data_IF_166033815048
#
_entry.id   IF_166033815048
#
_cell.length_a   1.000
_cell.length_b   1.000
_cell.length_c   1.000
_cell.angle_alpha   90.00
_cell.angle_beta   90.00
_cell.angle_gamma   90.00
#
_symmetry.space_group_name_H-M   'P 1'
#
loop_
_entity.id
_entity.type
_entity.pdbx_description
1 polymer ?
#
# COMPACT_ATOMS: atom_id res chain seq x y z
N UNK A 1 -4.86 -25.22 1.48
CA UNK A 1 -4.34 -24.00 0.87
C UNK A 1 -3.22 -23.91 1.75
N UNK A 2 -2.15 -23.89 0.79
CA UNK A 2 -0.78 -24.21 1.08
C UNK A 2 -0.37 -23.13 1.97
N UNK A 3 0.83 -23.77 3.42
CA UNK A 3 0.83 -22.81 4.62
C UNK A 3 1.86 -21.28 4.24
N UNK A 4 2.48 -21.58 3.28
CA UNK A 4 3.06 -20.40 2.81
C UNK A 4 2.57 -19.29 1.39
N UNK A 5 1.55 -20.00 1.10
CA UNK A 5 0.69 -19.17 0.46
C UNK A 5 -0.18 -18.12 1.27
N UNK A 6 -0.72 -18.73 2.67
CA UNK A 6 -1.61 -18.32 3.72
C UNK A 6 -0.26 -17.09 4.23
N UNK A 7 0.61 -17.77 4.62
CA UNK A 7 1.77 -16.68 5.24
C UNK A 7 1.96 -15.53 4.44
N UNK A 8 1.98 -15.61 3.16
CA UNK A 8 2.42 -14.37 1.90
C UNK A 8 1.30 -13.63 2.31
N UNK A 9 -0.06 -14.18 1.84
CA UNK A 9 -1.43 -13.40 2.12
C UNK A 9 -1.70 -12.20 2.97
N UNK A 10 -1.23 -13.03 4.04
CA UNK A 10 -1.75 -12.18 5.61
C UNK A 10 -0.15 -11.02 5.57
N UNK A 11 1.07 -11.20 4.90
CA UNK A 11 2.29 -10.11 5.00
C UNK A 11 1.48 -8.97 3.98
N UNK A 12 1.15 -9.79 3.03
CA UNK A 12 0.65 -8.82 1.58
C UNK A 12 -0.47 -7.52 2.85
N UNK A 13 -1.45 -8.50 3.04
CA UNK A 13 -2.84 -8.01 3.64
C UNK A 13 -2.23 -6.96 5.16
N UNK A 14 -1.17 -7.22 5.68
CA UNK A 14 -0.32 -6.74 6.68
C UNK A 14 0.19 -5.36 6.29
N UNK A 15 0.79 -5.62 5.03
CA UNK A 15 1.35 -4.64 4.35
C UNK A 15 0.71 -3.46 4.40
N UNK A 16 -0.33 -3.79 3.25
CA UNK A 16 -1.35 -2.85 2.75
C UNK A 16 -2.30 -1.69 4.25
N UNK A 17 -2.64 -2.42 4.85
CA UNK A 17 -3.24 -1.93 6.23
C UNK A 17 -2.23 -0.87 6.93
N UNK A 18 -0.85 -1.78 6.87
CA UNK A 18 0.41 -0.73 7.60
C UNK A 18 0.73 0.59 7.06
N UNK A 19 0.63 0.75 5.35
CA UNK A 19 0.83 1.25 4.65
C UNK A 19 -0.81 3.01 4.72
N UNK A 20 -1.68 2.14 4.47
CA UNK A 20 -3.07 2.76 4.82
C UNK A 20 -2.95 3.57 5.97
N UNK A 21 -2.68 3.20 7.01
CA UNK A 21 -2.79 3.44 8.38
C UNK A 21 -1.25 4.73 8.32
N UNK A 22 -0.38 3.88 7.97
CA UNK A 22 0.84 5.14 8.39
C UNK A 22 0.65 6.51 7.76
N UNK A 23 -0.15 6.28 6.39
CA UNK A 23 -0.49 7.74 5.27
C UNK A 23 -1.82 8.31 6.06
N UNK A 24 -2.78 7.91 6.98
CA UNK A 24 -3.70 8.31 7.75
C UNK A 24 -2.88 9.13 8.85
N UNK A 25 -2.25 8.82 9.50
CA UNK A 25 -1.46 9.00 10.26
C UNK A 25 -1.06 10.29 10.23
N UNK A 26 -0.10 10.39 9.49
CA UNK A 26 0.91 10.97 8.79
C UNK A 26 0.26 12.11 8.69
N UNK A 27 -1.00 12.21 7.58
CA UNK A 27 -1.98 13.26 7.27
C UNK A 27 -2.26 13.89 9.10
N UNK A 28 -3.04 13.41 9.89
CA UNK A 28 -3.35 13.55 11.18
C UNK A 28 -2.22 14.36 11.91
N UNK A 29 -1.47 13.95 11.98
CA UNK A 29 0.10 14.03 12.40
C UNK A 29 0.85 15.68 12.16
N UNK A 30 0.64 15.75 10.97
CA UNK A 30 1.44 16.87 10.42
C UNK A 30 0.64 18.06 9.92
N UNK A 31 -0.75 18.07 10.39
CA UNK A 31 -1.29 19.55 11.09
C UNK A 31 -1.04 20.35 9.56
N UNK A 32 -1.04 19.88 8.41
CA UNK A 32 -1.05 20.53 6.83
C UNK A 32 0.31 21.10 6.75
N UNK A 33 1.42 20.47 7.25
CA UNK A 33 2.85 20.65 6.82
C UNK A 33 3.46 19.74 5.92
N UNK A 34 3.66 20.44 4.62
CA UNK A 34 4.28 19.91 3.44
C UNK A 34 5.21 18.96 3.99
N UNK A 35 6.32 19.17 4.35
CA UNK A 35 7.39 18.53 5.22
C UNK A 35 7.18 17.03 5.18
N UNK A 36 5.98 17.27 6.11
CA UNK A 36 5.93 15.62 7.32
C UNK A 36 4.86 14.74 6.74
N UNK A 37 4.08 15.59 5.64
CA UNK A 37 2.82 14.64 5.12
C UNK A 37 3.81 13.83 3.56
N UNK A 38 5.07 14.59 2.98
CA UNK A 38 5.80 14.39 1.91
C UNK A 38 6.43 13.33 2.15
N UNK A 39 7.40 13.32 3.69
CA UNK A 39 7.41 12.14 4.56
C UNK A 39 6.83 11.09 4.84
N UNK A 40 5.93 11.23 4.94
CA UNK A 40 4.64 9.83 5.29
C UNK A 40 4.22 9.18 4.32
N UNK A 41 3.93 9.90 3.21
CA UNK A 41 3.81 9.78 1.91
C UNK A 41 4.88 8.48 1.63
N UNK A 42 5.87 9.23 1.17
CA UNK A 42 7.09 8.26 1.35
C UNK A 42 7.14 7.34 1.48
N UNK A 43 7.01 7.13 3.06
CA UNK A 43 7.27 5.72 3.47
C UNK A 43 6.10 4.88 3.44
N UNK A 44 4.82 5.66 3.18
CA UNK A 44 3.54 4.81 2.80
C UNK A 44 3.66 4.25 1.64
N UNK A 45 4.18 4.94 0.42
CA UNK A 45 4.46 4.56 -0.70
C UNK A 45 5.12 3.33 -1.22
N UNK A 46 6.19 3.47 -0.46
CA UNK A 46 7.48 2.72 -0.67
C UNK A 46 6.66 1.04 -0.24
N UNK A 47 6.21 1.08 1.06
CA UNK A 47 5.09 -0.02 1.50
C UNK A 47 4.17 -0.26 0.54
N UNK A 48 3.95 -0.13 -0.34
CA UNK A 48 2.54 0.24 -1.11
C UNK A 48 3.23 -0.72 -2.62
N UNK A 49 4.29 -0.33 -2.63
CA UNK A 49 5.30 -0.55 -3.64
C UNK A 49 5.83 -2.05 -3.71
N UNK A 50 6.35 -2.62 -2.06
CA UNK A 50 6.65 -3.43 -1.57
C UNK A 50 5.66 -4.64 -1.78
N UNK A 51 4.22 -4.43 -1.22
CA UNK A 51 2.80 -5.26 -1.20
C UNK A 51 3.17 -5.31 -2.68
N UNK A 52 2.69 -4.38 -3.68
CA UNK A 52 2.38 -5.13 -5.53
C UNK A 52 3.82 -5.40 -5.89
N UNK A 53 4.81 -5.33 -5.42
CA UNK A 53 5.71 -6.52 -5.93
C UNK A 53 5.66 -8.09 -5.57
N UNK A 54 5.67 -7.94 -4.04
CA UNK A 54 5.04 -9.20 -3.63
C UNK A 54 3.56 -10.14 -4.12
N UNK A 55 2.56 -9.27 -4.24
CA UNK A 55 1.72 -9.87 -4.78
C UNK A 55 1.26 -10.33 -6.41
N UNK A 56 2.67 -9.68 -7.21
CA UNK A 56 2.82 -9.93 -8.62
C UNK A 56 3.47 -11.24 -8.41
N UNK A 57 4.66 -11.19 -7.49
CA UNK A 57 5.40 -12.35 -7.24
C UNK A 57 4.92 -13.63 -7.16
N UNK A 58 3.78 -13.68 -6.48
CA UNK A 58 3.09 -14.42 -5.72
C UNK A 58 1.65 -14.72 -6.48
N UNK A 59 1.07 -13.85 -7.72
CA UNK A 59 0.08 -14.25 -8.52
C UNK A 59 0.49 -15.06 -9.32
N UNK A 60 2.07 -14.65 -10.19
CA UNK A 60 2.91 -15.75 -11.37
C UNK A 60 2.94 -17.06 -10.82
N UNK A 61 3.42 -17.18 -9.30
CA UNK A 61 4.24 -18.43 -9.02
C UNK A 61 2.61 -19.49 -8.61
N UNK A 62 1.34 -18.86 -8.34
CA UNK A 62 0.51 -19.47 -7.89
C UNK A 62 -1.34 -19.31 -9.17
N UNK A 63 -1.04 -18.28 -9.81
CA UNK A 63 -2.25 -18.49 -10.54
C UNK A 63 -3.75 -17.87 -10.10
N UNK A 64 -3.50 -17.73 -8.83
CA UNK A 64 -5.00 -17.23 -8.24
C UNK A 64 -5.36 -16.28 -8.15
N UNK A 65 -6.71 -15.86 -8.49
CA UNK A 65 -7.65 -14.45 -9.10
C UNK A 65 -7.31 -13.80 -7.49
N UNK A 66 -7.41 -14.22 -5.96
CA UNK A 66 -7.59 -13.04 -4.99
C UNK A 66 -5.87 -12.27 -5.30
N UNK A 67 -4.76 -12.74 -5.69
CA UNK A 67 -3.66 -11.92 -5.86
C UNK A 67 -3.59 -10.63 -7.03
N UNK A 68 -4.53 -11.13 -8.04
CA UNK A 68 -4.93 -10.12 -8.79
C UNK A 68 -6.02 -8.60 -8.59
N UNK A 69 -6.82 -9.50 -7.71
CA UNK A 69 -8.02 -8.62 -6.83
C UNK A 69 -6.86 -7.45 -5.91
N UNK A 70 -6.04 -8.04 -5.12
CA UNK A 70 -5.12 -7.30 -3.71
C UNK A 70 -4.16 -6.21 -4.94
N UNK A 71 -3.48 -6.93 -5.99
CA UNK A 71 -2.95 -5.51 -7.00
C UNK A 71 -3.74 -4.67 -7.21
N UNK A 72 -5.19 -4.93 -7.73
CA UNK A 72 -6.15 -3.66 -8.06
C UNK A 72 -5.70 -3.28 -6.71
N UNK A 73 -6.63 -3.50 -5.95
CA UNK A 73 -6.52 -2.91 -4.43
C UNK A 73 -5.47 -2.07 -4.36
N UNK A 74 -4.27 -2.25 -4.33
CA UNK A 74 -3.06 -1.56 -4.07
C UNK A 74 -2.58 -0.67 -5.22
N UNK A 75 -2.86 -0.42 -6.34
CA UNK A 75 -2.90 0.53 -7.14
C UNK A 75 -3.85 1.56 -7.56
N UNK A 76 -5.07 1.19 -6.79
CA UNK A 76 -6.15 2.01 -6.26
C UNK A 76 -5.92 3.01 -5.18
N UNK A 77 -4.84 2.17 -3.77
CA UNK A 77 -4.66 2.78 -3.04
C UNK A 77 -3.60 3.88 -3.45
N UNK A 78 -2.64 3.37 -4.05
CA UNK A 78 -1.36 4.49 -4.56
C UNK A 78 -1.86 5.55 -5.21
N UNK A 79 -2.59 5.55 -6.34
CA UNK A 79 -3.45 6.61 -6.86
C UNK A 79 -4.46 7.45 -6.30
N UNK A 80 -5.05 6.94 -4.84
CA UNK A 80 -6.27 7.69 -4.08
C UNK A 80 -5.21 8.68 -2.89
N UNK A 81 -3.80 7.99 -2.86
CA UNK A 81 -2.80 8.65 -1.68
C UNK A 81 -2.24 9.51 -2.45
N UNK A 82 -1.98 9.41 -4.04
CA UNK A 82 -0.85 10.41 -4.91
C UNK A 82 -1.81 11.20 -4.87
N UNK A 83 -3.45 11.44 -4.95
CA UNK A 83 -4.66 12.43 -5.45
C UNK A 83 -4.69 13.38 -4.24
N UNK A 84 -4.82 12.71 -3.07
CA UNK A 84 -4.91 13.35 -2.30
C UNK A 84 -3.49 14.41 -1.98
N UNK A 85 -2.28 14.08 -1.95
CA UNK A 85 -1.27 14.58 -1.40
C UNK A 85 -1.15 15.22 -2.82
N UNK A 86 -1.83 15.86 -3.81
CA UNK A 86 -1.42 16.46 -5.07
C UNK A 86 -2.68 17.68 -4.73
N UNK A 87 -3.85 17.18 -4.18
CA UNK A 87 -4.49 17.88 -4.08
C UNK A 87 -4.50 19.34 -2.71
N UNK A 88 -3.91 18.54 -1.53
CA UNK A 88 -3.75 19.81 -0.69
C UNK A 88 -2.52 19.75 -0.39
N UNK A 89 -1.30 19.76 -1.21
CA UNK A 89 0.09 20.40 -1.30
C UNK A 89 0.29 21.16 -2.61
N UNK A 90 0.05 20.55 -3.41
CA UNK A 90 0.29 20.84 -4.90
C UNK A 90 -0.73 21.83 -5.28
#
# INVERSE_FOLDING_TARGET
MDQQLKRRLVVTLGGLLMSTLLFMFGITISHNNIIVDSIYYGISLLLLITTLLSCIKTYKQYKKILFVFLIIVDIAFILLTSIYMINNHF
#
